data_IF_141278046657
#
_entry.id   IF_141278046657
#
_cell.length_a   1.000
_cell.length_b   1.000
_cell.length_c   1.000
_cell.angle_alpha   90.00
_cell.angle_beta   90.00
_cell.angle_gamma   90.00
#
_symmetry.space_group_name_H-M   'P 1'
#
loop_
_entity.id
_entity.type
_entity.pdbx_description
1 polymer ?
#
# COMPACT_ATOMS: atom_id res chain seq x y z
N UNK A 1 4.34 12.82 0.93
CA UNK A 1 4.14 12.81 -0.40
C UNK A 1 4.65 14.60 -0.83
N UNK A 2 5.47 14.67 -0.11
CA UNK A 2 6.57 15.88 -0.60
C UNK A 2 7.53 15.69 -1.32
N UNK A 3 7.92 15.17 -1.11
CA UNK A 3 9.32 14.21 -2.19
C UNK A 3 8.63 13.00 -2.93
N UNK A 4 8.21 13.33 -4.37
CA UNK A 4 7.94 12.17 -5.22
C UNK A 4 8.85 11.44 -5.92
N UNK A 5 9.88 12.48 -5.97
CA UNK A 5 10.86 11.80 -6.92
C UNK A 5 11.37 10.56 -6.49
N UNK A 6 11.60 10.35 -4.94
CA UNK A 6 11.81 9.55 -4.28
C UNK A 6 11.34 8.12 -4.79
N UNK A 7 10.21 8.09 -4.94
CA UNK A 7 9.33 6.58 -5.42
C UNK A 7 8.89 6.55 -6.70
N UNK A 8 9.15 7.88 -7.63
CA UNK A 8 8.90 7.78 -8.81
C UNK A 8 9.40 6.97 -9.88
N UNK A 9 10.84 6.19 -9.54
CA UNK A 9 11.59 4.95 -10.24
C UNK A 9 10.50 3.55 -10.12
N UNK A 10 10.22 3.33 -9.01
CA UNK A 10 9.44 2.16 -8.57
C UNK A 10 7.79 1.88 -9.08
N UNK A 11 7.32 3.03 -9.66
CA UNK A 11 6.18 2.92 -10.47
C UNK A 11 6.11 1.92 -11.68
N UNK A 12 5.33 1.01 -11.86
CA UNK A 12 5.10 0.18 -13.08
C UNK A 12 5.28 1.09 -14.45
N UNK A 13 5.95 1.35 -15.16
CA UNK A 13 6.11 1.87 -16.85
C UNK A 13 5.15 1.98 -17.08
N UNK A 14 4.17 0.63 -17.23
CA UNK A 14 2.73 0.64 -18.02
C UNK A 14 1.68 1.86 -17.37
N UNK A 15 2.17 2.70 -16.09
CA UNK A 15 0.90 3.54 -15.58
C UNK A 15 1.16 4.75 -16.32
N UNK A 16 2.25 5.52 -17.23
CA UNK A 16 2.60 6.42 -17.75
C UNK A 16 2.83 7.71 -16.52
N UNK A 17 2.64 8.90 -16.11
CA UNK A 17 3.12 9.96 -15.48
C UNK A 17 3.81 9.22 -14.06
N UNK A 18 4.72 9.23 -13.67
CA UNK A 18 5.01 8.00 -12.40
C UNK A 18 4.25 8.87 -11.00
N UNK A 19 4.87 10.52 -11.25
CA UNK A 19 4.58 12.08 -10.28
C UNK A 19 2.97 12.04 -9.78
N UNK A 20 1.85 11.34 -10.96
CA UNK A 20 0.60 11.82 -10.92
C UNK A 20 0.25 10.57 -9.26
N UNK A 21 0.49 9.31 -10.35
CA UNK A 21 0.54 7.87 -9.10
C UNK A 21 0.87 8.29 -7.88
N UNK A 22 2.50 8.35 -7.77
CA UNK A 22 2.79 8.73 -5.86
C UNK A 22 2.07 9.88 -5.36
N UNK A 23 1.03 10.87 -6.43
CA UNK A 23 0.30 11.79 -5.43
C UNK A 23 -0.85 11.33 -5.22
N UNK A 24 -1.35 10.44 -6.25
CA UNK A 24 -3.10 10.15 -5.61
C UNK A 24 -2.54 9.22 -4.73
N UNK A 25 -1.87 7.94 -5.13
CA UNK A 25 -1.69 7.24 -4.07
C UNK A 25 -1.31 7.61 -2.34
N UNK A 26 -0.83 8.87 -2.53
CA UNK A 26 0.07 9.36 -1.44
C UNK A 26 -1.79 9.69 -0.53
N UNK A 27 -2.41 10.71 -1.35
CA UNK A 27 -3.92 10.71 -0.76
C UNK A 27 -4.46 9.87 -0.03
N UNK A 28 -4.20 8.78 -0.95
CA UNK A 28 -5.65 7.74 -0.95
C UNK A 28 -4.82 7.03 0.60
N UNK A 29 -3.81 6.74 1.04
CA UNK A 29 -3.12 6.11 2.23
C UNK A 29 -3.25 7.18 3.19
N UNK A 30 -3.22 8.68 3.27
CA UNK A 30 -3.87 9.95 4.08
C UNK A 30 -5.25 9.04 4.42
N UNK A 31 -6.19 8.96 3.69
CA UNK A 31 -7.93 8.75 3.26
C UNK A 31 -7.89 7.70 4.07
N UNK A 32 -7.44 6.71 3.99
CA UNK A 32 -7.69 5.20 4.55
C UNK A 32 -7.18 5.07 6.24
N UNK A 33 -5.86 5.63 6.48
CA UNK A 33 -5.38 6.04 7.66
C UNK A 33 -6.48 6.53 8.39
N UNK A 34 -7.13 7.37 8.18
CA UNK A 34 -8.18 8.44 8.96
C UNK A 34 -9.16 7.84 8.86
N UNK A 35 -9.77 7.41 7.98
CA UNK A 35 -10.76 6.20 8.10
C UNK A 35 -10.52 4.73 8.33
N UNK A 36 -9.41 4.77 8.69
CA UNK A 36 -9.02 3.58 9.98
C UNK A 36 -9.13 3.91 11.63
N UNK A 37 -9.20 5.04 11.94
CA UNK A 37 -8.90 5.60 13.10
C UNK A 37 -10.90 6.27 13.58
N UNK A 38 -11.17 6.49 12.69
CA UNK A 38 -12.76 6.82 12.50
C UNK A 38 -14.07 5.13 12.73
N UNK A 39 -14.35 4.88 13.68
CA UNK A 39 -14.48 4.04 14.13
C UNK A 39 -16.43 3.68 13.16
N UNK A 40 -16.67 4.62 12.66
CA UNK A 40 -18.09 4.56 11.32
C UNK A 40 -17.43 4.33 10.10
N UNK A 41 -16.60 4.67 10.09
CA UNK A 41 -15.57 4.60 8.32
C UNK A 41 -14.80 3.20 8.65
N UNK A 42 -14.26 2.74 9.60
CA UNK A 42 -13.27 1.10 9.82
C UNK A 42 -13.70 0.25 9.63
N UNK A 43 -15.27 -0.11 8.61
CA UNK A 43 -15.29 -1.44 7.84
C UNK A 43 -14.56 -0.95 6.14
N UNK A 44 -15.00 0.51 5.89
CA UNK A 44 -14.75 0.87 4.02
C UNK A 44 -13.41 0.71 4.52
N UNK A 45 -12.43 1.79 5.19
CA UNK A 45 -11.40 1.83 5.90
C UNK A 45 -10.43 0.28 4.96
N UNK A 46 -10.91 -0.79 6.12
CA UNK A 46 -10.19 -2.06 6.30
C UNK A 46 -10.40 -2.40 4.91
N UNK A 47 -11.56 -2.73 4.07
CA UNK A 47 -11.17 -3.13 2.75
C UNK A 47 -10.84 -2.00 1.68
N UNK A 48 -10.46 -0.77 1.94
CA UNK A 48 -9.85 0.22 1.15
C UNK A 48 -8.34 -0.26 1.30
N UNK A 49 -8.03 -0.48 2.84
CA UNK A 49 -6.65 -0.64 3.10
C UNK A 49 -6.16 -2.32 2.05
N UNK A 50 -7.07 -3.02 2.47
CA UNK A 50 -6.29 -4.30 1.63
C UNK A 50 -6.59 -4.46 0.39
N UNK A 51 -7.41 -3.54 -0.68
CA UNK A 51 -7.40 -3.47 -1.84
C UNK A 51 -5.62 -2.53 -2.30
N UNK A 52 -5.85 -1.70 -1.75
CA UNK A 52 -4.30 -0.16 -1.69
C UNK A 52 -3.27 -1.40 -1.73
N UNK A 53 -3.36 -1.95 -0.35
CA UNK A 53 -2.03 -2.66 -0.16
C UNK A 53 -1.43 -3.55 -1.32
N UNK A 54 -2.72 -4.47 -2.10
CA UNK A 54 -2.24 -5.16 -3.25
C UNK A 54 -1.76 -4.27 -4.11
N UNK A 55 -2.64 -2.87 -4.48
CA UNK A 55 -1.82 -1.89 -5.87
C UNK A 55 -0.46 -1.39 -5.47
N UNK A 56 -0.12 -1.61 -4.01
CA UNK A 56 1.08 -0.73 -4.14
C UNK A 56 2.37 -1.85 -3.65
N UNK A 57 1.70 -3.27 -3.60
CA UNK A 57 3.10 -4.05 -3.77
C UNK A 57 2.75 -4.13 -4.61
N UNK A 58 2.33 -3.60 -5.95
CA UNK A 58 2.79 -4.35 -7.42
C UNK A 58 4.31 -3.21 -7.77
N UNK A 59 3.83 -2.40 -7.11
CA UNK A 59 5.34 -1.12 -7.18
C UNK A 59 6.82 -1.72 -6.45
N UNK A 60 6.44 -2.06 -5.52
CA UNK A 60 7.34 -2.66 -4.86
C UNK A 60 8.04 -3.82 -5.44
N UNK A 61 7.15 -4.95 -6.10
CA UNK A 61 7.68 -6.39 -6.63
C UNK A 61 8.26 -5.47 -7.62
N UNK A 62 7.91 -4.44 -8.52
CA UNK A 62 8.64 -3.89 -9.68
C UNK A 62 9.81 -3.74 -9.50
N UNK A 63 10.32 -2.67 -8.07
CA UNK A 63 11.19 -2.57 -7.71
C UNK A 63 12.23 -3.84 -7.36
N UNK A 64 11.72 -5.39 -6.58
CA UNK A 64 12.54 -6.13 -6.41
C UNK A 64 12.75 -7.17 -7.89
N UNK A 65 11.73 -7.05 -8.46
CA UNK A 65 12.08 -7.76 -10.00
C UNK A 65 12.74 -7.35 -11.21
N UNK A 66 12.75 -5.74 -10.81
CA UNK A 66 13.72 -5.19 -12.09
C UNK A 66 15.06 -4.61 -11.22
N UNK A 67 15.20 -5.36 -10.47
CA UNK A 67 16.20 -4.69 -9.49
C UNK A 67 16.46 -3.29 -9.34
N UNK A 68 15.76 -2.39 -9.60
CA UNK A 68 15.21 -0.80 -9.14
C UNK A 68 15.91 -0.14 -8.13
N UNK A 69 16.75 0.92 -8.31
CA UNK A 69 17.72 1.30 -6.93
C UNK A 69 16.69 2.58 -6.47
N UNK A 70 16.70 2.16 -5.57
CA UNK A 70 16.38 4.03 -4.65
C UNK A 70 17.04 4.55 -3.94
N UNK A 71 17.11 5.88 -4.47
CA UNK A 71 18.64 6.77 -4.14
C UNK A 71 20.00 6.33 -4.54
N UNK A 72 19.78 5.20 -5.18
CA UNK A 72 21.23 4.68 -5.88
C UNK A 72 21.79 3.63 -5.27
N UNK A 73 20.57 2.90 -4.60
CA UNK A 73 20.94 1.54 -3.61
C UNK A 73 19.88 0.96 -4.25
N UNK A 74 20.30 -0.62 -4.23
CA UNK A 74 19.45 -1.47 -4.44
C UNK A 74 19.57 -2.55 -2.98
N UNK A 75 18.57 -3.26 -2.49
CA UNK A 75 18.51 -4.16 -1.82
C UNK A 75 18.23 -5.38 -1.99
N UNK A 76 19.20 -6.61 -0.90
CA UNK A 76 19.10 -7.71 -0.71
C UNK A 76 17.83 -7.87 -0.69
N UNK A 77 17.86 -9.68 -1.11
CA UNK A 77 16.34 -10.33 -1.12
C UNK A 77 15.67 -10.45 0.05
N UNK A 78 16.54 -10.67 0.75
CA UNK A 78 15.53 -11.01 2.13
C UNK A 78 14.77 -9.68 2.76
N UNK A 79 15.36 -8.68 2.12
CA UNK A 79 14.15 -7.29 2.16
C UNK A 79 13.35 -7.63 1.88
N UNK A 80 13.16 -7.62 0.36
CA UNK A 80 12.21 -8.08 -0.17
C UNK A 80 11.16 -8.78 0.13
N UNK A 81 11.90 -9.97 0.38
CA UNK A 81 10.94 -11.24 1.48
C UNK A 81 10.49 -10.72 2.60
N UNK A 82 10.99 -10.00 3.37
CA UNK A 82 10.53 -9.41 5.08
C UNK A 82 9.28 -8.61 4.43
N UNK A 83 9.55 -7.61 3.29
CA UNK A 83 8.49 -6.69 2.96
C UNK A 83 7.67 -7.02 2.22
N UNK A 84 7.24 -8.56 2.03
CA UNK A 84 6.46 -9.15 1.26
C UNK A 84 5.50 -9.75 2.78
N UNK A 85 6.40 -10.40 3.45
CA UNK A 85 5.53 -11.04 4.36
C UNK A 85 4.88 -10.06 5.48
N UNK A 86 5.31 -9.03 5.75
CA UNK A 86 4.90 -8.11 6.38
C UNK A 86 3.68 -7.14 5.62
N UNK A 87 3.80 -7.41 4.57
CA UNK A 87 2.25 -6.75 3.57
C UNK A 87 1.79 -7.62 3.40
N UNK A 88 1.75 -8.77 3.75
CA UNK A 88 0.89 -10.30 3.33
C UNK A 88 -0.05 -9.94 4.84
N UNK A 89 0.78 -9.91 6.13
CA UNK A 89 0.41 -9.69 7.49
C UNK A 89 -1.26 -8.55 7.46
N UNK A 90 -0.53 -7.46 7.15
CA UNK A 90 -1.16 -5.97 6.89
C UNK A 90 -3.14 -6.49 5.74
N UNK A 91 -2.19 -7.03 5.20
CA UNK A 91 -3.36 -7.40 3.92
C UNK A 91 -4.03 -8.14 5.25
N UNK A 92 -3.71 -8.96 5.75
CA UNK A 92 -4.48 -10.24 6.44
C UNK A 92 -5.59 -9.56 7.94
N UNK A 93 -4.84 -8.76 7.85
CA UNK A 93 -5.32 -7.51 9.64
C UNK A 93 -6.68 -6.68 8.99
N UNK A 94 -5.99 -6.01 7.46
CA UNK A 94 -6.92 -5.41 6.73
C UNK A 94 -8.40 -5.32 6.82
N UNK A 95 -8.66 -6.63 6.13
CA UNK A 95 -9.64 -7.77 6.06
C UNK A 95 -10.17 -8.18 6.92
N UNK A 96 -9.57 -8.53 7.97
CA UNK A 96 -9.92 -8.84 9.71
C UNK A 96 -10.51 -7.74 10.00
N UNK A 97 -10.33 -6.67 10.01
CA UNK A 97 -11.02 -5.37 10.53
C UNK A 97 -12.54 -5.27 9.73
N UNK A 98 -12.16 -5.11 8.28
CA UNK A 98 -13.66 -5.60 7.20
C UNK A 98 -14.31 -6.05 7.83
N UNK A 99 -14.26 -7.42 7.90
CA UNK A 99 -15.03 -8.31 8.66
C UNK A 99 -16.07 -8.16 10.12
N UNK A 100 -14.43 -7.68 11.23
CA UNK A 100 -15.09 -7.83 12.47
C UNK A 100 -15.94 -6.85 12.77
N UNK A 101 -16.25 -5.40 11.67
CA UNK A 101 -16.92 -4.74 11.44
C UNK A 101 -18.92 -5.10 11.07
N UNK A 102 -18.25 -6.05 9.93
CA UNK A 102 -19.88 -6.86 9.76
C UNK A 102 -20.35 -7.08 10.74
N UNK A 103 -20.18 -7.92 11.65
CA UNK A 103 -20.45 -8.45 12.81
C UNK A 103 -21.18 -7.76 14.08
N UNK A 104 -20.61 -6.72 14.25
CA UNK A 104 -20.82 -5.52 14.89
C UNK A 104 -22.24 -4.90 14.08
N UNK A 105 -22.11 -4.67 13.53
CA UNK A 105 -23.89 -3.56 12.24
C UNK A 105 -24.56 -4.72 12.45
N UNK A 106 -24.89 -6.16 12.50
CA UNK A 106 -25.63 -7.12 12.68
C UNK A 106 -26.03 -7.43 13.93
N UNK A 107 -25.65 -6.88 15.24
CA UNK A 107 -26.16 -7.06 16.25
C UNK A 107 -26.62 -5.61 16.65
#
# INVERSE_FOLDING_TARGET
>A
FTDTAWFEPIVPAVLGDPTIWVLITGVMEIAIGVGLILPWTRRYAGLGSFVFLIGIYWANFNMWFNNIPLDGKTYAHHWHVLRLVAQLGMMVLSYAIWRSSQATEAE
#
